data_IF_613901926620
#
_entry.id   IF_613901926620
#
_cell.length_a   1.000
_cell.length_b   1.000
_cell.length_c   1.000
_cell.angle_alpha   90.00
_cell.angle_beta   90.00
_cell.angle_gamma   90.00
#
_symmetry.space_group_name_H-M   'P 1'
#
loop_
_entity.id
_entity.type
_entity.pdbx_description
1 polymer ?
#
# COMPACT_ATOMS: atom_id res chain seq x y z
N UNK A 1 -38.94 -22.54 7.11
CA UNK A 1 -37.78 -21.61 7.76
C UNK A 1 -36.76 -22.37 6.71
N UNK A 2 -36.43 -22.23 5.62
CA UNK A 2 -34.84 -22.91 4.97
C UNK A 2 -33.63 -22.76 5.71
N UNK A 3 -32.82 -23.71 5.68
CA UNK A 3 -32.01 -24.38 6.31
C UNK A 3 -30.67 -23.38 5.93
N UNK A 4 -29.45 -22.87 6.96
CA UNK A 4 -28.88 -22.13 6.66
C UNK A 4 -27.55 -22.68 6.02
N UNK A 5 -27.37 -23.69 5.12
CA UNK A 5 -26.37 -24.56 4.64
C UNK A 5 -26.41 -23.90 2.80
N UNK A 6 -27.67 -23.13 2.39
CA UNK A 6 -26.95 -22.89 1.20
C UNK A 6 -26.22 -21.44 0.52
N UNK A 7 -25.72 -20.94 1.55
CA UNK A 7 -24.81 -19.65 1.27
C UNK A 7 -23.87 -19.93 1.21
N UNK A 8 -23.07 -20.90 1.78
CA UNK A 8 -21.06 -21.26 1.27
C UNK A 8 -20.79 -22.25 0.26
N UNK A 9 -21.82 -22.20 -0.83
CA UNK A 9 -20.88 -23.06 -2.04
C UNK A 9 -20.56 -21.33 -2.77
N UNK A 10 -19.63 -21.27 -2.44
CA UNK A 10 -18.72 -20.64 -3.20
C UNK A 10 -17.62 -21.59 -4.12
N UNK A 11 -17.97 -21.52 -5.45
CA UNK A 11 -17.65 -22.92 -6.14
C UNK A 11 -16.01 -23.29 -5.91
N UNK A 12 -16.00 -24.17 -5.00
CA UNK A 12 -14.77 -24.81 -4.58
C UNK A 12 -14.57 -25.74 -5.57
N UNK A 13 -13.94 -25.53 -6.45
CA UNK A 13 -13.25 -26.55 -7.42
C UNK A 13 -12.02 -26.91 -6.78
N UNK A 14 -12.11 -27.93 -6.62
CA UNK A 14 -10.71 -29.28 -6.42
C UNK A 14 -9.85 -29.24 -7.17
N UNK A 15 -10.08 -28.50 -8.07
CA UNK A 15 -8.82 -28.55 -8.87
C UNK A 15 -7.50 -27.81 -8.30
N UNK A 16 -6.09 -28.37 -9.23
CA UNK A 16 -5.17 -27.70 -8.49
C UNK A 16 -4.92 -26.42 -9.14
N UNK A 17 -5.03 -25.06 -8.69
CA UNK A 17 -4.68 -24.06 -8.63
C UNK A 17 -3.50 -23.54 -9.73
N UNK A 18 -3.30 -23.22 -10.81
CA UNK A 18 -2.32 -22.69 -12.09
C UNK A 18 -0.87 -22.48 -11.08
N UNK A 19 0.43 -22.55 -11.76
CA UNK A 19 1.09 -22.27 -10.81
C UNK A 19 1.44 -20.62 -11.22
N UNK A 20 0.74 -20.43 -11.81
CA UNK A 20 0.88 -18.67 -12.01
C UNK A 20 0.13 -17.88 -11.59
N UNK A 21 -1.01 -18.01 -11.55
CA UNK A 21 -2.48 -17.90 -10.24
C UNK A 21 -1.40 -18.11 -9.07
N UNK A 22 -0.97 -19.06 -8.35
CA UNK A 22 -0.77 -18.68 -7.05
C UNK A 22 0.33 -17.82 -7.51
N UNK A 23 1.36 -17.65 -8.00
CA UNK A 23 2.33 -16.75 -7.72
C UNK A 23 2.14 -15.41 -7.93
N UNK A 24 0.79 -15.25 -8.60
CA UNK A 24 0.18 -14.01 -8.88
C UNK A 24 -0.71 -13.46 -7.06
N UNK A 25 -1.36 -14.44 -6.31
CA UNK A 25 -1.21 -14.43 -5.26
C UNK A 25 -0.50 -13.95 -4.13
N UNK A 26 0.52 -15.11 -4.24
CA UNK A 26 1.24 -14.68 -3.48
C UNK A 26 1.97 -12.83 -3.88
N UNK A 27 2.20 -12.55 -4.97
CA UNK A 27 2.74 -11.17 -4.71
C UNK A 27 2.03 -9.96 -4.29
N UNK A 28 0.45 -10.23 -4.61
CA UNK A 28 -0.45 -9.62 -3.85
C UNK A 28 -0.74 -9.49 -2.43
N UNK A 29 -0.32 -11.11 -2.29
CA UNK A 29 -0.18 -10.90 -0.48
C UNK A 29 0.54 -10.08 0.38
N UNK A 30 2.13 -10.31 -0.28
CA UNK A 30 3.20 -9.69 -0.12
C UNK A 30 3.03 -8.10 -0.46
N UNK A 31 2.34 -7.43 -1.41
CA UNK A 31 2.49 -6.11 -1.99
C UNK A 31 1.13 -5.74 -0.69
N UNK A 32 0.45 -6.36 -0.55
CA UNK A 32 -0.98 -5.85 0.87
C UNK A 32 -0.06 -5.80 2.28
N UNK A 33 0.75 -7.25 2.73
CA UNK A 33 1.49 -6.93 4.07
C UNK A 33 2.59 -5.50 4.10
N UNK A 34 2.99 -5.07 2.75
CA UNK A 34 3.91 -4.34 3.10
C UNK A 34 3.03 -2.47 3.06
N UNK A 35 1.72 -2.63 2.42
CA UNK A 35 1.11 -1.89 2.43
C UNK A 35 0.72 -1.55 3.94
N UNK A 36 0.06 -2.60 5.01
CA UNK A 36 -0.18 -2.68 5.93
C UNK A 36 0.87 -1.63 6.83
N UNK A 37 2.28 -2.76 6.78
CA UNK A 37 3.33 -2.06 7.43
C UNK A 37 3.69 -0.39 7.42
N UNK A 38 3.77 0.09 6.12
CA UNK A 38 3.83 1.71 5.32
C UNK A 38 2.90 2.39 6.06
N UNK A 39 1.15 1.98 6.05
CA UNK A 39 -0.09 2.77 6.62
C UNK A 39 1.03 3.47 8.06
N UNK A 40 1.38 2.50 8.89
CA UNK A 40 1.53 3.00 10.46
C UNK A 40 2.62 4.31 10.53
N UNK A 41 3.38 4.10 9.69
CA UNK A 41 4.16 5.46 9.29
C UNK A 41 3.26 6.59 8.45
N UNK A 42 2.94 6.57 7.60
CA UNK A 42 2.05 7.64 7.00
C UNK A 42 0.60 8.21 8.33
N UNK A 43 0.05 7.00 8.93
CA UNK A 43 -0.95 7.54 9.50
C UNK A 43 0.01 8.72 10.80
N UNK A 44 1.00 7.88 11.24
CA UNK A 44 2.06 8.98 12.40
C UNK A 44 2.67 10.43 11.85
N UNK A 45 3.08 10.10 10.55
CA UNK A 45 3.68 11.77 9.72
C UNK A 45 2.46 12.45 9.72
N UNK A 46 1.18 11.80 9.37
CA UNK A 46 -0.22 13.17 9.46
C UNK A 46 -0.64 13.55 10.75
N UNK A 47 -0.90 12.64 11.40
CA UNK A 47 -1.19 13.13 12.68
C UNK A 47 -0.12 14.10 13.36
N UNK A 48 0.94 13.90 13.34
CA UNK A 48 2.50 14.68 14.03
C UNK A 48 1.95 15.88 13.10
N UNK A 49 2.41 16.35 11.79
CA UNK A 49 1.50 17.50 11.28
C UNK A 49 1.25 18.30 11.55
N UNK A 50 -0.58 17.59 11.32
CA UNK A 50 -1.49 18.28 12.08
C UNK A 50 -1.77 18.43 13.60
N UNK A 51 -0.85 18.12 14.08
CA UNK A 51 -0.60 18.40 15.72
C UNK A 51 0.07 19.68 16.16
N UNK A 52 1.38 19.48 15.03
CA UNK A 52 1.85 20.84 15.00
C UNK A 52 1.54 21.75 14.15
N UNK A 53 0.68 21.95 13.74
CA UNK A 53 0.00 23.07 13.09
C UNK A 53 0.49 23.04 11.53
N UNK A 54 0.96 22.24 10.89
CA UNK A 54 1.29 22.29 9.32
C UNK A 54 0.10 22.85 8.70
N UNK A 55 0.24 23.32 7.62
CA UNK A 55 -0.94 23.84 6.76
C UNK A 55 -1.41 22.59 5.91
N UNK A 56 -2.76 22.50 6.39
CA UNK A 56 -3.90 21.60 5.57
C UNK A 56 -3.22 21.03 4.36
N UNK A 57 -3.11 22.44 3.61
CA UNK A 57 -3.13 21.71 1.79
C UNK A 57 -1.72 21.57 1.48
N UNK A 58 -0.54 21.32 2.50
CA UNK A 58 0.84 20.90 2.66
C UNK A 58 0.20 19.35 3.42
N UNK A 59 0.12 19.24 4.38
CA UNK A 59 -0.80 17.45 4.47
C UNK A 59 -1.21 17.09 3.50
N UNK A 60 -2.96 17.54 2.66
CA UNK A 60 -3.40 16.91 1.70
C UNK A 60 -2.55 16.57 0.44
N UNK A 61 -1.52 17.54 0.01
CA UNK A 61 -0.30 17.09 -0.58
C UNK A 61 0.54 15.75 -0.47
N UNK A 62 0.97 15.87 1.14
CA UNK A 62 1.62 14.52 1.45
C UNK A 62 0.83 12.86 1.10
N UNK A 63 -0.43 13.41 1.69
CA UNK A 63 -1.43 12.29 1.48
C UNK A 63 -1.47 12.10 0.11
N UNK A 64 -1.56 12.68 -0.62
CA UNK A 64 -2.25 12.69 -2.26
C UNK A 64 -0.80 11.76 -2.55
N UNK A 65 0.14 12.24 -2.35
CA UNK A 65 1.86 11.86 -2.96
C UNK A 65 2.05 10.28 -2.26
N UNK A 66 1.77 9.83 -1.21
CA UNK A 66 1.84 8.71 -0.35
C UNK A 66 1.01 7.93 -0.91
N UNK A 67 -0.24 8.30 -1.39
CA UNK A 67 -1.42 7.15 -2.21
C UNK A 67 -1.14 7.49 -3.21
N UNK A 68 -0.77 8.00 -4.31
CA UNK A 68 -0.42 7.83 -5.73
C UNK A 68 0.87 6.98 -5.64
N UNK A 69 1.86 7.05 -4.53
CA UNK A 69 3.23 6.20 -4.83
C UNK A 69 3.17 5.04 -4.02
N UNK A 70 1.95 4.48 -3.24
CA UNK A 70 1.49 3.01 -3.15
C UNK A 70 0.56 2.31 -4.31
N UNK A 71 -0.25 2.85 -5.01
CA UNK A 71 -1.10 2.26 -5.78
C UNK A 71 0.07 2.19 -7.33
N UNK A 72 1.04 3.15 -7.07
CA UNK A 72 1.98 2.67 -8.24
C UNK A 72 2.96 1.43 -7.90
N UNK A 73 3.76 1.60 -6.28
CA UNK A 73 3.99 0.25 -5.84
C UNK A 73 3.14 -1.18 -6.11
N UNK A 74 1.92 -1.15 -5.92
CA UNK A 74 1.29 -2.12 -5.88
C UNK A 74 0.70 -2.77 -7.62
N UNK A 75 0.94 -1.65 -8.33
CA UNK A 75 0.53 -1.97 -9.79
C UNK A 75 2.13 -2.73 -10.19
N UNK A 76 3.04 -2.10 -9.85
CA UNK A 76 4.40 -2.61 -10.12
C UNK A 76 4.73 -4.29 -9.75
N UNK A 77 4.16 -4.01 -8.61
CA UNK A 77 4.38 -5.39 -7.63
C UNK A 77 3.65 -6.75 -8.36
N UNK A 78 2.43 -6.04 -9.05
CA UNK A 78 1.55 -7.34 -9.47
C UNK A 78 1.60 -7.23 -10.89
N UNK A 79 2.04 -6.58 -11.53
CA UNK A 79 2.51 -7.00 -12.87
C UNK A 79 3.55 -6.73 -13.60
N UNK A 80 4.33 -6.52 -12.80
CA UNK A 80 6.04 -6.15 -13.49
C UNK A 80 6.62 -8.05 -13.00
N UNK A 81 6.93 -8.40 -14.13
CA UNK A 81 7.55 -10.13 -14.17
C UNK A 81 8.73 -9.79 -14.67
N UNK A 82 9.39 -9.23 -15.61
CA UNK A 82 10.33 -8.28 -15.84
C UNK A 82 11.63 -7.75 -14.55
N UNK A 83 12.45 -8.79 -14.83
CA UNK A 83 13.85 -8.13 -14.15
C UNK A 83 14.17 -6.99 -14.09
N UNK A 84 14.33 -6.42 -15.51
CA UNK A 84 14.94 -4.96 -15.39
C UNK A 84 14.07 -3.80 -14.73
N UNK A 85 12.64 -4.10 -14.75
CA UNK A 85 11.57 -3.24 -14.49
C UNK A 85 11.30 -3.28 -12.89
N UNK A 86 11.91 -4.68 -12.36
CA UNK A 86 12.32 -4.20 -10.41
C UNK A 86 12.84 -3.08 -9.88
N UNK A 87 13.80 -2.24 -10.42
CA UNK A 87 13.64 -0.82 -10.16
C UNK A 87 12.64 0.17 -9.27
N UNK A 88 11.40 -0.17 -10.66
CA UNK A 88 10.65 0.85 -10.56
C UNK A 88 9.86 0.46 -9.79
N UNK A 89 9.54 -0.58 -8.69
CA UNK A 89 9.23 -1.35 -7.52
C UNK A 89 9.71 -0.39 -5.86
N UNK A 90 11.36 -0.43 -6.05
CA UNK A 90 11.80 -0.01 -5.46
C UNK A 90 11.37 1.65 -4.77
N UNK A 91 11.54 2.42 -6.44
CA UNK A 91 11.49 3.77 -6.65
C UNK A 91 9.87 4.33 -5.63
N UNK A 92 9.16 3.69 -6.32
CA UNK A 92 7.60 3.81 -5.63
C UNK A 92 7.69 3.62 -4.24
N UNK A 93 8.14 2.94 -3.87
CA UNK A 93 8.38 2.53 -2.79
C UNK A 93 8.92 3.77 -1.85
N UNK A 94 10.03 4.14 -2.60
CA UNK A 94 10.97 4.90 -1.65
C UNK A 94 10.54 6.60 -1.74
N UNK A 95 9.59 6.57 -2.58
CA UNK A 95 8.75 7.69 -2.90
C UNK A 95 7.40 7.99 -1.88
N UNK A 96 7.24 6.99 -1.27
CA UNK A 96 6.06 6.77 -0.51
C UNK A 96 6.68 7.14 0.98
N UNK A 97 8.01 6.42 1.33
CA UNK A 97 8.42 7.22 2.54
C UNK A 97 8.76 8.01 2.76
N UNK A 98 9.28 8.94 1.63
CA UNK A 98 9.65 10.01 1.73
C UNK A 98 8.89 11.27 1.91
N UNK A 99 7.56 11.25 1.44
CA UNK A 99 6.53 11.63 1.81
C UNK A 99 6.14 11.77 2.97
N UNK A 100 6.13 10.82 3.93
CA UNK A 100 6.36 10.22 5.38
C UNK A 100 7.46 10.80 6.10
N UNK A 101 8.47 11.17 6.10
CA UNK A 101 9.65 11.39 6.50
C UNK A 101 9.34 13.11 6.60
N UNK A 102 9.14 13.99 5.14
CA UNK A 102 8.76 15.28 4.75
C UNK A 102 7.82 15.69 5.49
N UNK A 103 6.47 15.01 6.05
CA UNK A 103 6.11 15.45 6.36
C UNK A 103 6.08 15.32 8.16
N UNK A 104 7.39 14.38 8.21
CA UNK A 104 7.80 14.26 10.15
C UNK A 104 8.83 15.38 10.35
N UNK A 105 9.27 16.20 8.98
CA UNK A 105 10.57 16.89 9.53
C UNK A 105 9.57 18.47 9.32
N UNK A 106 8.68 18.72 8.51
CA UNK A 106 7.72 19.50 8.45
C UNK A 106 7.19 19.68 10.07
N UNK A 107 6.73 19.32 10.08
CA UNK A 107 5.92 18.90 11.55
C UNK A 107 7.01 19.21 13.09
N UNK A 108 8.57 18.74 12.75
CA UNK A 108 9.48 18.74 13.68
C UNK A 108 9.81 20.39 13.88
N UNK A 109 10.12 21.29 12.47
CA UNK A 109 10.04 22.65 12.20
C UNK A 109 9.09 23.69 12.77
N UNK A 110 7.86 22.96 12.95
CA UNK A 110 6.74 23.62 14.14
C UNK A 110 6.44 23.61 15.39
N UNK A 111 7.25 22.15 15.82
CA UNK A 111 7.34 22.26 17.66
C UNK A 111 8.47 23.40 18.01
#
# INVERSE_FOLDING_TARGET
>A
MPSIGSVAKIHYDPTPLDRRTLNKLKRQEAAHVNAVEGFSLFVAAILTAAYAGVPSETINTIGVWYTLSRIAYSLCYTYIEKKSLSCLRSVTWWSGNISCITGLVLAAKKL
#
